data_IF_463199875821
#
_entry.id   IF_463199875821
#
_cell.length_a   1.000
_cell.length_b   1.000
_cell.length_c   1.000
_cell.angle_alpha   90.00
_cell.angle_beta   90.00
_cell.angle_gamma   90.00
#
_symmetry.space_group_name_H-M   'P 1'
#
loop_
_entity.id
_entity.type
_entity.pdbx_description
1 polymer ?
#
# COMPACT_ATOMS: atom_id res chain seq x y z
N UNK A 1 -2.14 16.37 -3.80
CA UNK A 1 -1.64 16.59 -3.69
C UNK A 1 -0.87 15.97 -2.35
N UNK A 2 -1.50 16.29 -1.75
CA UNK A 2 -1.40 15.35 0.30
C UNK A 2 -1.27 13.78 -0.42
N UNK A 3 -2.80 13.75 -0.88
CA UNK A 3 -3.06 12.02 -0.93
C UNK A 3 -2.12 11.44 -2.19
N UNK A 4 -1.84 12.07 -3.24
CA UNK A 4 -1.15 11.37 -4.23
C UNK A 4 0.50 11.24 -3.73
N UNK A 5 1.18 12.26 -2.41
CA UNK A 5 2.26 11.76 -2.37
C UNK A 5 2.41 10.67 -1.12
N UNK A 6 1.41 10.84 -0.51
CA UNK A 6 1.17 9.40 0.21
C UNK A 6 0.80 8.12 -0.14
N UNK A 7 0.13 8.11 -1.17
CA UNK A 7 0.04 6.59 -2.08
C UNK A 7 1.15 6.60 -2.88
N UNK A 8 1.93 7.16 -3.02
CA UNK A 8 3.32 7.17 -3.64
C UNK A 8 4.34 6.29 -2.85
N UNK A 9 4.34 7.23 -1.15
CA UNK A 9 4.95 6.32 -0.73
C UNK A 9 4.64 5.17 -0.14
N UNK A 10 3.20 5.22 -0.05
CA UNK A 10 2.96 3.36 -0.25
C UNK A 10 3.65 2.58 -1.16
N UNK A 11 3.32 2.96 -2.76
CA UNK A 11 3.69 2.25 -3.66
C UNK A 11 5.21 1.89 -3.42
N UNK A 12 6.28 2.86 -2.56
CA UNK A 12 7.94 3.13 -2.50
C UNK A 12 7.54 1.91 -1.60
N UNK A 13 6.92 1.62 -0.61
CA UNK A 13 6.93 1.15 0.91
C UNK A 13 6.77 -0.61 0.20
N UNK A 14 5.78 -0.66 -0.29
CA UNK A 14 4.77 -1.63 -1.29
C UNK A 14 5.96 -2.36 -1.90
N UNK A 15 7.19 -1.74 -2.24
CA UNK A 15 8.18 -2.19 -3.29
C UNK A 15 8.93 -2.75 -2.37
N UNK A 16 9.59 -1.62 -0.89
CA UNK A 16 10.41 -2.25 -0.37
C UNK A 16 9.98 -3.24 0.48
N UNK A 17 9.20 -3.54 0.68
CA UNK A 17 8.52 -4.84 1.09
C UNK A 17 8.79 -6.15 0.60
N UNK A 18 8.70 -5.93 -1.03
CA UNK A 18 8.70 -7.15 -2.28
C UNK A 18 10.29 -7.59 -1.91
N UNK A 19 11.29 -6.32 -2.06
CA UNK A 19 12.95 -6.42 -1.86
C UNK A 19 13.23 -7.21 -0.81
N UNK A 20 12.62 -6.73 0.25
CA UNK A 20 13.23 -7.20 1.70
C UNK A 20 12.49 -8.77 1.69
N UNK A 21 11.19 -9.13 1.36
CA UNK A 21 10.53 -10.71 1.64
C UNK A 21 11.56 -11.25 0.47
N UNK A 22 12.02 -10.61 -0.68
CA UNK A 22 12.79 -11.54 -1.65
C UNK A 22 13.80 -11.94 -1.16
N UNK A 23 14.63 -11.63 0.06
CA UNK A 23 15.70 -11.72 0.63
C UNK A 23 15.68 -13.25 2.10
N UNK A 24 14.73 -13.17 1.55
CA UNK A 24 14.10 -14.53 2.73
C UNK A 24 12.90 -14.95 2.17
N UNK A 25 12.95 -15.96 1.01
CA UNK A 25 11.67 -16.46 0.44
C UNK A 25 11.07 -17.42 1.63
N UNK A 26 10.19 -17.72 1.35
CA UNK A 26 9.17 -18.03 2.67
C UNK A 26 9.08 -19.35 2.30
N UNK A 27 8.79 -20.01 1.09
CA UNK A 27 8.31 -20.97 0.14
C UNK A 27 8.81 -21.21 -1.29
N UNK A 28 8.21 -22.20 -1.96
CA UNK A 28 8.92 -22.29 -3.20
C UNK A 28 8.21 -21.52 -4.23
N UNK A 29 6.91 -20.74 -3.83
CA UNK A 29 6.32 -20.03 -4.99
C UNK A 29 6.61 -18.67 -4.19
N UNK A 30 7.18 -18.38 -3.57
CA UNK A 30 7.34 -17.03 -2.73
C UNK A 30 8.51 -15.80 -3.70
N UNK A 31 8.21 -14.29 -3.96
CA UNK A 31 9.35 -13.54 -4.64
C UNK A 31 10.63 -14.42 -3.84
N UNK A 32 11.72 -14.29 -4.63
CA UNK A 32 12.98 -15.02 -4.37
C UNK A 32 13.86 -13.64 -5.40
N UNK A 33 15.29 -13.16 -4.80
CA UNK A 33 16.11 -12.75 -6.07
C UNK A 33 16.59 -13.80 -6.73
N UNK A 34 16.88 -15.50 -6.71
CA UNK A 34 17.20 -16.48 -7.52
C UNK A 34 15.91 -16.59 -8.86
N UNK A 35 14.83 -16.05 -8.66
CA UNK A 35 13.95 -16.05 -9.60
C UNK A 35 13.38 -14.28 -10.11
N UNK A 36 14.35 -13.96 -11.31
CA UNK A 36 14.28 -12.47 -11.36
C UNK A 36 13.08 -11.89 -12.01
N UNK A 37 12.66 -12.86 -12.96
CA UNK A 37 11.26 -12.78 -13.19
C UNK A 37 10.10 -12.68 -12.54
N UNK A 38 10.46 -13.44 -11.19
CA UNK A 38 8.97 -13.23 -10.51
C UNK A 38 9.11 -12.31 -9.55
N UNK A 39 10.22 -11.76 -9.39
CA UNK A 39 10.39 -10.41 -8.56
C UNK A 39 10.02 -9.35 -9.56
N UNK A 40 10.48 -9.04 -10.62
CA UNK A 40 10.06 -8.01 -11.64
C UNK A 40 8.27 -8.20 -11.50
N UNK A 41 7.75 -9.12 -11.77
CA UNK A 41 6.21 -9.69 -12.15
C UNK A 41 5.65 -8.72 -10.89
N UNK A 42 6.27 -9.40 -9.35
CA UNK A 42 5.95 -8.84 -8.47
C UNK A 42 5.83 -7.77 -7.92
N UNK A 43 7.07 -6.73 -8.33
CA UNK A 43 7.30 -5.16 -8.42
C UNK A 43 5.90 -4.77 -9.80
N UNK A 44 6.01 -5.07 -10.72
CA UNK A 44 4.94 -4.75 -11.76
C UNK A 44 3.67 -4.71 -11.02
N UNK A 45 3.12 -6.04 -10.38
CA UNK A 45 1.37 -5.88 -10.18
C UNK A 45 1.56 -5.04 -9.09
N UNK A 46 2.35 -4.85 -8.12
CA UNK A 46 2.42 -3.67 -7.02
C UNK A 46 2.47 -2.12 -7.80
N UNK A 47 2.56 -1.68 -8.63
CA UNK A 47 3.14 -0.84 -9.86
C UNK A 47 1.37 -0.59 -10.48
N UNK A 48 1.00 -1.36 -10.92
CA UNK A 48 -0.48 -1.56 -11.45
C UNK A 48 -1.59 -1.54 -10.08
N UNK A 49 -1.33 -1.98 -9.12
CA UNK A 49 -2.57 -1.85 -8.12
C UNK A 49 -2.51 -0.77 -7.77
N UNK A 50 -1.43 0.02 -7.62
CA UNK A 50 -1.17 1.59 -7.07
C UNK A 50 -1.75 2.38 -8.31
N UNK A 51 -1.51 1.99 -9.57
CA UNK A 51 -1.87 2.59 -10.55
C UNK A 51 -3.37 3.62 -10.42
N UNK A 52 -4.26 3.23 -10.27
CA UNK A 52 -5.84 3.52 -9.74
C UNK A 52 -6.02 4.35 -8.56
N UNK A 53 -5.01 3.92 -7.99
CA UNK A 53 -5.09 4.72 -5.94
C UNK A 53 -4.81 6.06 -7.01
N UNK A 54 -3.49 6.29 -7.56
CA UNK A 54 -2.77 7.58 -7.48
C UNK A 54 -3.53 8.26 -9.13
N UNK A 55 -4.09 7.93 -9.83
CA UNK A 55 -5.00 8.30 -10.90
C UNK A 55 -6.54 9.25 -9.85
N UNK A 56 -6.74 8.29 -8.95
CA UNK A 56 -8.04 8.70 -8.23
C UNK A 56 -7.84 10.07 -7.39
N UNK A 57 -6.63 9.85 -6.68
CA UNK A 57 -6.04 10.77 -5.35
C UNK A 57 -5.59 12.30 -6.33
N UNK A 58 -5.62 12.58 -8.28
CA UNK A 58 -5.69 13.57 -8.68
C UNK A 58 -7.20 14.80 -8.70
N UNK A 59 -8.15 13.33 -8.48
CA UNK A 59 -9.78 13.47 -8.34
C UNK A 59 -9.83 14.79 -6.88
N UNK A 60 -10.33 15.75 -7.49
CA UNK A 60 -11.10 16.31 -6.37
C UNK A 60 -12.37 16.23 -5.77
N UNK A 61 -13.34 15.29 -6.88
CA UNK A 61 -14.53 15.45 -6.42
C UNK A 61 -15.28 14.46 -5.60
N UNK A 62 -16.21 14.49 -5.28
CA UNK A 62 -17.03 13.68 -3.60
C UNK A 62 -16.95 12.35 -4.45
N UNK A 63 -17.37 12.00 -5.35
CA UNK A 63 -17.52 10.99 -5.84
C UNK A 63 -16.11 9.63 -6.21
N UNK A 64 -14.84 10.58 -6.29
CA UNK A 64 -13.73 10.29 -6.99
C UNK A 64 -13.10 10.04 -4.83
N UNK A 65 -13.31 10.96 -3.86
CA UNK A 65 -12.86 10.75 -2.66
C UNK A 65 -13.78 9.20 -2.37
N UNK A 66 -14.65 9.16 -2.20
CA UNK A 66 -15.35 7.75 -1.75
C UNK A 66 -14.55 6.36 -2.74
N UNK A 67 -15.08 6.36 -4.02
CA UNK A 67 -14.49 5.37 -4.65
C UNK A 67 -12.66 5.13 -3.93
N UNK A 68 -11.79 6.27 -3.98
CA UNK A 68 -10.32 6.22 -3.18
C UNK A 68 -10.71 5.87 -1.57
N UNK A 69 -11.82 6.28 -1.15
CA UNK A 69 -11.50 5.52 0.70
C UNK A 69 -11.36 4.19 0.42
N UNK A 70 -12.69 3.55 -0.62
CA UNK A 70 -12.68 1.88 -0.69
C UNK A 70 -11.54 1.09 -1.27
N UNK A 71 -10.93 1.83 -2.21
CA UNK A 71 -9.56 1.27 -2.65
C UNK A 71 -8.35 1.34 -1.32
N UNK A 72 -8.44 2.24 -0.79
CA UNK A 72 -7.27 2.74 0.21
C UNK A 72 -7.37 1.88 1.29
N UNK A 73 -8.76 1.17 1.88
CA UNK A 73 -8.80 0.43 2.61
C UNK A 73 -8.77 -1.23 2.09
N UNK A 74 -8.98 -1.71 0.87
CA UNK A 74 -8.02 -2.33 0.65
C UNK A 74 -6.66 -2.93 0.75
N UNK A 75 -5.84 -1.90 0.19
CA UNK A 75 -4.35 -1.33 0.69
C UNK A 75 -4.11 -1.75 1.77
N UNK A 76 -4.67 -0.91 2.60
CA UNK A 76 -4.55 -1.07 4.26
C UNK A 76 -4.98 -2.71 4.48
N UNK A 77 -5.72 -3.37 4.28
CA UNK A 77 -6.13 -4.57 4.53
C UNK A 77 -4.74 -5.57 4.24
N UNK A 78 -4.44 -5.30 3.15
CA UNK A 78 -3.04 -5.97 1.90
C UNK A 78 -1.85 -6.10 3.18
N UNK A 79 -1.40 -4.58 3.38
CA UNK A 79 -0.77 -4.52 4.54
C UNK A 79 -0.78 -5.11 5.87
N UNK A 80 -1.86 -5.12 6.62
CA UNK A 80 -2.28 -5.62 7.69
C UNK A 80 -2.22 -7.20 7.80
N UNK A 81 -2.17 -7.79 6.55
CA UNK A 81 -2.09 -9.21 6.23
C UNK A 81 -0.87 -9.78 5.99
N UNK A 82 -0.10 -8.33 5.61
CA UNK A 82 1.72 -8.72 5.78
C UNK A 82 2.00 -8.70 7.59
N UNK A 83 1.49 -8.12 8.33
CA UNK A 83 2.16 -8.16 9.72
C UNK A 83 2.23 -9.44 10.04
N UNK A 84 1.33 -10.38 10.28
CA UNK A 84 1.75 -11.97 10.67
C UNK A 84 2.46 -12.87 10.24
N UNK A 85 2.39 -12.51 8.30
CA UNK A 85 3.65 -12.97 7.73
C UNK A 85 5.09 -12.67 8.55
N UNK A 86 5.58 -11.35 8.39
CA UNK A 86 6.81 -10.99 9.14
C UNK A 86 7.17 -11.33 10.91
N UNK A 87 6.21 -11.40 10.95
CA UNK A 87 6.60 -11.61 12.57
C UNK A 87 6.47 -13.55 12.12
N UNK A 88 6.06 -14.18 11.75
CA UNK A 88 5.94 -16.18 11.56
C UNK A 88 7.19 -16.39 10.93
N UNK A 89 7.71 -15.49 10.15
CA UNK A 89 9.30 -15.51 9.19
C UNK A 89 9.73 -14.72 10.41
N UNK A 90 10.38 -15.33 11.63
CA UNK A 90 11.80 -14.94 12.90
C UNK A 90 12.55 -14.45 11.81
N UNK A 91 13.21 -14.29 11.08
CA UNK A 91 14.30 -13.63 10.34
C UNK A 91 13.79 -12.74 9.22
N UNK A 92 12.60 -12.16 8.92
CA UNK A 92 12.44 -10.60 8.09
C UNK A 92 11.61 -9.92 9.33
N UNK A 93 12.09 -9.36 10.46
CA UNK A 93 11.30 -8.33 10.98
C UNK A 93 11.23 -6.74 10.74
N UNK A 94 12.10 -6.90 9.04
CA UNK A 94 11.93 -6.10 8.44
C UNK A 94 10.60 -5.68 7.01
N UNK A 95 10.52 -6.80 6.92
CA UNK A 95 8.33 -6.97 6.42
C UNK A 95 7.68 -6.73 7.40
N UNK A 96 7.59 -6.94 8.69
CA UNK A 96 6.61 -6.83 9.58
C UNK A 96 7.24 -5.00 9.91
N UNK A 97 7.80 -4.30 10.15
CA UNK A 97 8.00 -2.85 10.43
C UNK A 97 7.58 -2.14 8.86
N UNK A 98 8.17 -2.14 8.22
CA UNK A 98 7.39 -1.93 7.24
C UNK A 98 5.66 -2.19 6.96
N UNK A 99 5.46 -3.43 6.87
CA UNK A 99 3.83 -3.33 6.77
C UNK A 99 3.18 -2.37 7.85
N UNK A 100 3.50 -2.37 9.23
CA UNK A 100 2.93 -2.08 10.00
C UNK A 100 3.23 0.00 9.40
N UNK A 101 3.94 0.33 9.31
CA UNK A 101 4.29 1.54 8.49
C UNK A 101 3.03 2.00 7.43
N UNK A 102 3.11 0.89 6.83
CA UNK A 102 2.17 0.41 5.43
C UNK A 102 0.79 0.78 5.85
N UNK A 103 0.67 0.18 6.78
CA UNK A 103 -1.34 0.38 7.72
C UNK A 103 -1.32 1.45 8.12
N UNK A 104 -0.26 1.71 8.89
CA UNK A 104 -0.67 3.57 9.75
C UNK A 104 -0.95 4.03 8.92
N UNK A 105 -0.17 4.65 7.37
CA UNK A 105 0.20 5.64 6.50
C UNK A 105 -1.43 5.44 5.39
N UNK A 106 -1.73 4.00 5.57
CA UNK A 106 -3.11 4.24 4.65
C UNK A 106 -4.43 4.60 5.71
N UNK A 107 -4.21 4.48 6.91
CA UNK A 107 -5.53 4.57 7.97
C UNK A 107 -5.57 6.21 7.69
N UNK A 108 -4.04 7.21 7.79
CA UNK A 108 -4.24 8.26 8.05
C UNK A 108 -4.47 8.91 6.88
N UNK A 109 -4.54 8.12 5.62
CA UNK A 109 -5.21 8.64 3.82
C UNK A 109 -6.36 8.49 4.46
N UNK A 110 -6.99 7.64 4.38
CA UNK A 110 -7.94 7.80 4.91
C UNK A 110 -8.89 8.62 5.62
N UNK A 111 -8.30 8.97 6.74
CA UNK A 111 -9.02 9.67 7.98
C UNK A 111 -8.70 11.15 7.21
N UNK A 112 -7.51 11.31 6.62
CA UNK A 112 -7.37 12.69 5.86
C UNK A 112 -8.22 13.16 4.90
N UNK A 113 -8.46 12.05 3.58
CA UNK A 113 -9.73 11.99 2.59
C UNK A 113 -10.95 12.33 3.29
N UNK A 114 -11.65 11.37 4.07
CA UNK A 114 -12.39 12.01 4.62
C UNK A 114 -13.05 12.89 5.14
N UNK A 115 -12.15 13.54 5.85
CA UNK A 115 -12.43 14.88 6.94
C UNK A 115 -12.08 15.78 5.41
N UNK A 116 -11.22 15.96 4.49
CA UNK A 116 -11.12 16.50 3.32
C UNK A 116 -12.76 16.69 2.82
N UNK A 117 -13.62 15.64 2.63
CA UNK A 117 -14.73 15.13 1.94
C UNK A 117 -16.05 15.79 3.24
N UNK A 118 -15.67 15.65 4.12
CA UNK A 118 -17.09 16.02 5.32
C UNK A 118 -16.89 17.56 5.46
N UNK A 119 -15.61 18.46 5.17
CA UNK A 119 -15.44 19.84 5.38
C UNK A 119 -15.77 20.30 3.93
N UNK A 120 -16.14 19.76 2.69
CA UNK A 120 -16.93 19.91 1.44
C UNK A 120 -18.62 20.39 1.98
N UNK A 121 -18.73 19.37 2.79
CA UNK A 121 -20.26 19.55 2.30
C UNK A 121 -20.72 20.40 3.40
N UNK A 122 -20.41 20.78 4.34
CA UNK A 122 -20.69 21.66 5.45
C UNK A 122 -20.57 23.20 5.04
N UNK A 123 -19.92 23.09 3.48
CA UNK A 123 -19.74 24.30 2.94
C UNK A 123 -20.11 24.99 1.75
N UNK A 124 -21.45 23.70 1.26
CA UNK A 124 -22.37 23.56 0.76
C UNK A 124 -23.48 24.35 1.15
#
# INVERSE_FOLDING_TARGET
MKKFLMVLFLLILAIAAILIAARHPTGPNTVSYDEPLGLWLSIGMAVILFLPGLILALFKNRTANIIFIVFQAIVAIAFLGMVPIGFIIQKSIGVSVVAILGVLISIACIVITARSSLKREVKL
#
